data_IF_372528341924
#
_entry.id   IF_372528341924
#
_cell.length_a   1.000
_cell.length_b   1.000
_cell.length_c   1.000
_cell.angle_alpha   90.00
_cell.angle_beta   90.00
_cell.angle_gamma   90.00
#
_symmetry.space_group_name_H-M   'P 1'
#
loop_
_entity.id
_entity.type
_entity.pdbx_description
1 polymer ?
#
# COMPACT_ATOMS: atom_id res chain seq x y z
N UNK A 1 78.20 19.84 22.94
CA UNK A 1 77.03 20.11 22.04
C UNK A 1 77.55 20.26 20.63
N UNK A 2 76.96 20.26 19.10
CA UNK A 2 76.56 19.70 19.10
C UNK A 2 77.23 18.68 17.80
N UNK A 3 76.00 17.80 17.13
CA UNK A 3 75.47 18.08 15.83
C UNK A 3 74.66 16.65 15.84
N UNK A 4 73.34 16.68 15.79
CA UNK A 4 71.99 15.44 14.66
C UNK A 4 72.61 14.81 13.74
N UNK A 5 71.83 13.52 13.64
CA UNK A 5 71.16 12.69 12.88
C UNK A 5 71.70 12.57 11.36
N UNK A 6 71.97 11.16 11.17
CA UNK A 6 71.17 10.48 9.56
C UNK A 6 69.81 9.26 9.96
N UNK A 7 68.70 10.02 8.78
CA UNK A 7 67.73 9.35 8.70
C UNK A 7 67.42 7.48 8.52
N UNK A 8 66.57 7.33 9.06
CA UNK A 8 65.46 6.35 8.24
C UNK A 8 64.41 5.82 9.09
N UNK A 9 63.52 5.67 8.00
CA UNK A 9 62.14 5.00 8.02
C UNK A 9 60.56 5.69 8.63
N UNK A 10 60.61 6.83 7.17
CA UNK A 10 59.72 6.46 7.05
C UNK A 10 57.97 6.08 7.68
N UNK A 11 57.66 7.29 7.80
CA UNK A 11 55.41 7.06 8.00
C UNK A 11 54.81 6.00 7.35
N UNK A 12 54.31 5.90 8.53
CA UNK A 12 52.99 5.39 8.72
C UNK A 12 52.51 5.13 10.62
N UNK A 13 52.00 6.55 10.25
CA UNK A 13 50.47 6.82 11.53
C UNK A 13 49.91 7.75 11.24
N UNK A 14 49.43 7.67 9.61
CA UNK A 14 48.15 8.69 9.27
C UNK A 14 46.87 7.78 9.26
N UNK A 15 45.90 8.40 9.96
CA UNK A 15 44.57 8.36 10.11
C UNK A 15 43.50 6.88 10.15
N UNK A 16 43.77 6.94 11.73
CA UNK A 16 43.10 5.90 12.48
C UNK A 16 41.68 6.97 13.51
N UNK A 17 40.79 7.43 12.90
CA UNK A 17 39.78 7.78 13.57
C UNK A 17 38.86 8.97 13.15
N UNK A 18 37.91 8.21 11.98
CA UNK A 18 36.68 8.99 11.70
C UNK A 18 35.79 8.01 10.79
N UNK A 19 35.73 6.70 11.46
CA UNK A 19 34.68 5.90 11.25
C UNK A 19 33.41 6.02 12.00
N UNK A 20 33.74 6.24 13.14
CA UNK A 20 32.14 5.92 14.19
C UNK A 20 31.27 7.26 14.37
N UNK A 21 31.61 8.41 13.66
CA UNK A 21 30.78 9.72 13.67
C UNK A 21 29.75 9.71 12.39
N UNK A 22 29.48 8.83 11.29
CA UNK A 22 29.21 8.75 10.47
C UNK A 22 27.93 7.74 10.70
N UNK A 23 28.05 7.00 11.98
CA UNK A 23 27.24 5.51 12.13
C UNK A 23 26.24 6.28 12.78
N UNK A 24 26.29 7.47 13.77
CA UNK A 24 25.92 7.85 14.77
C UNK A 24 24.58 8.73 14.53
N UNK A 25 24.93 9.16 12.91
CA UNK A 25 24.51 10.45 12.76
C UNK A 25 23.35 9.47 11.43
N UNK A 26 23.63 8.48 11.07
CA UNK A 26 22.25 7.34 10.81
C UNK A 26 21.34 6.51 11.49
N UNK A 27 21.35 6.65 12.87
CA UNK A 27 20.66 6.25 14.28
C UNK A 27 19.55 6.91 14.64
N UNK A 28 20.16 8.52 14.15
CA UNK A 28 18.92 9.58 14.82
C UNK A 28 18.59 9.87 13.24
N UNK A 29 18.43 9.38 12.70
CA UNK A 29 17.39 10.31 11.82
C UNK A 29 16.50 9.64 12.17
N UNK A 30 14.66 10.30 12.71
CA UNK A 30 13.66 9.70 12.58
C UNK A 30 13.36 8.69 12.17
N UNK A 31 13.07 7.65 12.01
CA UNK A 31 11.70 6.87 10.90
C UNK A 31 10.46 7.92 10.75
N UNK A 32 10.39 9.04 10.19
CA UNK A 32 9.13 9.66 9.55
C UNK A 32 8.71 8.61 8.41
N UNK A 33 8.35 7.34 8.73
CA UNK A 33 7.20 7.02 8.06
C UNK A 33 6.02 7.93 8.60
N UNK A 34 5.51 8.84 7.84
CA UNK A 34 5.45 9.83 7.96
C UNK A 34 3.68 9.55 8.38
N UNK A 35 3.25 9.97 9.57
CA UNK A 35 2.03 10.55 10.08
C UNK A 35 0.94 11.57 8.51
N UNK A 36 1.64 10.78 7.30
CA UNK A 36 0.58 11.68 6.51
C UNK A 36 -0.72 11.22 6.78
N UNK A 37 -2.09 11.96 7.11
CA UNK A 37 -3.27 11.58 6.90
C UNK A 37 -3.86 10.90 6.23
N UNK A 38 -3.78 9.09 6.36
CA UNK A 38 -4.74 8.57 5.70
C UNK A 38 -6.34 8.87 5.13
N UNK A 39 -6.64 9.02 4.25
CA UNK A 39 -7.83 9.34 3.28
C UNK A 39 -9.13 8.70 3.89
N UNK A 40 -9.70 9.41 5.06
CA UNK A 40 -10.93 8.49 5.23
C UNK A 40 -11.84 8.10 4.53
N UNK A 41 -12.38 6.96 3.65
CA UNK A 41 -13.14 6.45 2.83
C UNK A 41 -14.13 6.10 3.19
N UNK A 42 -15.44 6.43 2.96
CA UNK A 42 -16.64 5.67 3.15
C UNK A 42 -17.17 4.88 1.67
N UNK A 43 -17.83 3.86 2.38
CA UNK A 43 -18.83 3.33 1.02
C UNK A 43 -20.01 3.06 1.57
N UNK A 44 -21.26 3.78 0.91
CA UNK A 44 -22.46 3.78 1.32
C UNK A 44 -23.57 3.41 -0.48
N UNK A 45 -24.71 3.42 -0.37
CA UNK A 45 -25.79 3.31 -1.50
C UNK A 45 -25.69 2.05 -1.13
N UNK A 46 -25.17 0.83 -0.68
CA UNK A 46 -25.24 -0.52 -0.30
C UNK A 46 -26.62 -0.76 0.21
N UNK A 47 -28.26 -1.40 -0.67
CA UNK A 47 -29.13 -1.93 -0.17
C UNK A 47 -29.17 -2.99 -0.55
N UNK A 48 -29.96 -4.17 0.21
CA UNK A 48 -30.18 -5.51 -0.38
C UNK A 48 -30.52 -5.24 -1.71
N UNK A 49 -30.70 -6.56 -2.56
CA UNK A 49 -31.06 -6.49 -3.92
C UNK A 49 -31.68 -7.82 -3.32
N UNK A 50 -33.56 -7.48 -4.01
CA UNK A 50 -34.70 -8.44 -3.69
C UNK A 50 -35.20 -8.96 -4.92
N UNK A 51 -35.70 -9.97 -4.88
CA UNK A 51 -36.61 -10.51 -6.47
C UNK A 51 -35.71 -10.95 -7.33
N UNK A 52 -34.53 -11.42 -7.21
CA UNK A 52 -33.47 -11.76 -8.59
C UNK A 52 -33.94 -13.43 -8.59
N UNK A 53 -33.92 -13.25 -10.29
CA UNK A 53 -33.91 -14.97 -10.55
C UNK A 53 -32.93 -15.61 -10.78
N UNK A 54 -32.51 -17.34 -11.18
CA UNK A 54 -31.78 -17.35 -11.43
C UNK A 54 -31.34 -17.27 -12.63
N UNK A 55 -29.90 -16.54 -13.30
CA UNK A 55 -29.82 -16.32 -14.99
C UNK A 55 -30.30 -14.76 -15.46
N UNK A 56 -30.66 -14.36 -13.83
CA UNK A 56 -30.97 -12.82 -14.20
C UNK A 56 -29.65 -11.63 -13.49
N UNK A 57 -28.84 -10.54 -14.12
CA UNK A 57 -27.84 -9.93 -13.94
C UNK A 57 -28.63 -8.90 -12.50
N UNK A 58 -27.45 -8.85 -12.21
CA UNK A 58 -27.99 -6.99 -10.82
C UNK A 58 -26.92 -5.95 -11.23
N UNK A 59 -27.27 -4.61 -11.02
CA UNK A 59 -26.29 -3.86 -10.81
C UNK A 59 -26.46 -3.26 -8.96
N UNK A 60 -25.23 -3.63 -8.09
CA UNK A 60 -25.34 -2.91 -7.29
C UNK A 60 -24.81 -1.14 -6.96
N UNK A 61 -25.57 -0.27 -6.71
CA UNK A 61 -24.90 1.12 -6.97
C UNK A 61 -23.99 0.81 -6.02
N UNK A 62 -22.90 1.64 -5.73
CA UNK A 62 -21.79 2.23 -4.70
C UNK A 62 -21.42 3.16 -5.27
N UNK A 63 -21.50 4.16 -3.74
CA UNK A 63 -21.02 5.41 -3.64
C UNK A 63 -19.60 5.22 -2.80
N UNK A 64 -18.73 5.86 -3.25
CA UNK A 64 -17.24 6.03 -2.50
C UNK A 64 -17.42 7.83 -2.06
N UNK A 65 -16.90 8.47 -0.87
CA UNK A 65 -16.42 9.33 -0.46
C UNK A 65 -15.71 9.89 0.23
N UNK A 66 -14.52 10.24 -0.20
CA UNK A 66 -13.52 10.83 0.28
C UNK A 66 -13.79 12.52 2.16
N UNK A 67 -13.52 11.31 3.25
CA UNK A 67 -13.70 12.37 4.39
C UNK A 67 -12.75 12.99 4.71
N UNK A 68 -12.00 12.95 4.10
CA UNK A 68 -10.13 13.59 4.98
C UNK A 68 -10.38 15.24 4.66
N UNK A 69 -10.07 15.81 5.13
CA UNK A 69 -9.79 17.11 5.25
C UNK A 69 -8.25 17.67 4.45
N UNK A 70 -8.11 18.01 3.58
CA UNK A 70 -6.88 18.25 2.97
C UNK A 70 -6.09 17.52 2.25
N UNK A 71 -6.44 15.92 2.14
CA UNK A 71 -5.98 15.09 1.08
C UNK A 71 -6.79 14.08 0.58
N UNK A 72 -6.60 14.47 -1.22
CA UNK A 72 -7.35 13.74 -1.84
C UNK A 72 -6.59 12.77 -2.31
N UNK A 73 -6.74 11.30 -2.18
CA UNK A 73 -6.74 10.31 -2.32
C UNK A 73 -6.38 10.31 -4.29
N UNK A 74 -4.99 10.16 -4.69
CA UNK A 74 -4.65 9.66 -6.23
C UNK A 74 -5.51 8.16 -6.71
N UNK A 75 -6.04 7.20 -6.24
CA UNK A 75 -5.92 6.00 -6.32
C UNK A 75 -6.93 5.54 -5.55
N UNK A 76 -8.06 5.13 -6.06
CA UNK A 76 -8.96 3.88 -5.00
C UNK A 76 -8.99 2.71 -5.70
N UNK A 77 -8.94 1.60 -4.43
CA UNK A 77 -8.90 0.06 -5.19
C UNK A 77 -10.49 -0.54 -4.16
N UNK A 78 -11.20 -0.82 -5.29
CA UNK A 78 -12.67 -1.41 -4.16
C UNK A 78 -12.49 -2.95 -4.61
N UNK A 79 -12.40 -3.89 -3.73
CA UNK A 79 -12.60 -5.04 -3.63
C UNK A 79 -13.95 -5.49 -2.61
N UNK A 80 -14.75 -6.29 -3.28
CA UNK A 80 -15.80 -6.95 -3.20
C UNK A 80 -15.79 -8.56 -4.14
N UNK A 81 -16.59 -9.22 -2.78
CA UNK A 81 -16.87 -10.49 -3.14
C UNK A 81 -17.71 -10.96 -3.41
N UNK A 82 -18.08 -12.02 -4.75
CA UNK A 82 -19.23 -12.96 -4.87
C UNK A 82 -19.46 -14.43 -4.30
N UNK A 83 -20.50 -14.72 -3.51
CA UNK A 83 -20.52 -16.33 -3.26
C UNK A 83 -20.85 -17.15 -4.47
N UNK A 84 -20.58 -18.91 -4.31
CA UNK A 84 -21.27 -19.51 -4.86
C UNK A 84 -22.84 -19.17 -5.58
N UNK A 85 -22.43 -19.30 -7.01
CA UNK A 85 -24.10 -19.08 -7.65
C UNK A 85 -24.22 -17.71 -7.78
N UNK A 86 -23.24 -17.19 -7.95
CA UNK A 86 -23.20 -15.52 -8.55
C UNK A 86 -21.53 -15.60 -9.11
N UNK A 87 -21.96 -14.99 -10.34
CA UNK A 87 -20.75 -14.85 -11.13
C UNK A 87 -20.65 -13.14 -11.74
N UNK A 88 -19.24 -13.04 -12.59
CA UNK A 88 -19.36 -11.69 -12.95
C UNK A 88 -19.66 -11.76 -14.66
N UNK A 89 -20.51 -10.78 -14.79
CA UNK A 89 -21.18 -10.89 -16.24
C UNK A 89 -20.03 -10.48 -17.01
N UNK A 90 -19.30 -9.37 -16.85
CA UNK A 90 -18.15 -8.89 -17.34
C UNK A 90 -16.89 -8.24 -16.68
N UNK A 91 -16.03 -8.53 -16.65
CA UNK A 91 -14.44 -8.07 -15.88
C UNK A 91 -13.77 -6.85 -16.61
N UNK A 92 -14.13 -5.51 -15.69
CA UNK A 92 -13.31 -4.44 -16.65
C UNK A 92 -11.65 -4.68 -16.31
N UNK A 93 -11.21 -3.92 -17.12
CA UNK A 93 -10.10 -4.15 -17.51
C UNK A 93 -8.82 -3.75 -16.36
N UNK A 94 -9.80 -2.65 -15.78
CA UNK A 94 -9.10 -2.28 -14.32
C UNK A 94 -9.22 -3.23 -13.26
N UNK A 95 -9.25 -4.26 -13.17
CA UNK A 95 -9.89 -5.03 -11.98
C UNK A 95 -9.20 -6.52 -12.24
N UNK A 96 -8.71 -6.75 -11.05
CA UNK A 96 -8.53 -8.07 -10.91
C UNK A 96 -9.29 -9.28 -9.98
N UNK A 97 -9.33 -10.21 -10.86
CA UNK A 97 -10.37 -11.56 -10.29
C UNK A 97 -9.08 -12.52 -9.63
N UNK A 98 -9.71 -13.36 -8.42
CA UNK A 98 -9.30 -14.22 -7.84
C UNK A 98 -10.31 -14.91 -7.62
N UNK A 99 -10.42 -16.36 -8.24
CA UNK A 99 -11.17 -17.56 -7.61
C UNK A 99 -10.48 -18.01 -6.35
N UNK A 100 -11.31 -18.10 -5.26
CA UNK A 100 -10.14 -18.89 -3.68
C UNK A 100 -11.44 -20.20 -3.96
N UNK A 101 -11.12 -21.03 -4.21
CA UNK A 101 -11.51 -22.74 -4.12
C UNK A 101 -11.83 -22.97 -2.26
N UNK A 102 -12.81 -23.17 -2.77
CA UNK A 102 -13.16 -24.18 -0.77
C UNK A 102 -12.27 -24.84 -0.59
N UNK A 103 -11.82 -24.32 0.88
CA UNK A 103 -11.00 -25.63 1.38
C UNK A 103 -11.08 -25.52 3.05
N UNK A 104 -10.75 -26.73 3.46
CA UNK A 104 -11.29 -26.95 4.95
C UNK A 104 -12.53 -25.89 5.26
N UNK A 105 -12.90 -25.14 6.18
CA UNK A 105 -13.47 -24.14 6.59
C UNK A 105 -14.16 -23.15 5.85
N UNK A 106 -13.28 -22.84 4.96
CA UNK A 106 -13.75 -21.91 4.30
C UNK A 106 -14.55 -22.08 2.97
N UNK A 107 -15.76 -21.21 2.69
CA UNK A 107 -16.69 -21.67 1.60
C UNK A 107 -16.14 -20.86 -0.02
N UNK A 108 -16.50 -21.38 -0.79
CA UNK A 108 -16.09 -20.87 -2.09
C UNK A 108 -16.60 -19.39 -2.26
N UNK A 109 -15.35 -18.21 -2.79
CA UNK A 109 -15.92 -17.26 -3.43
C UNK A 109 -14.96 -16.52 -4.55
N UNK A 110 -15.42 -15.74 -5.56
CA UNK A 110 -14.53 -14.69 -6.23
C UNK A 110 -14.59 -13.51 -5.66
N UNK A 111 -13.35 -13.07 -5.77
CA UNK A 111 -12.98 -11.49 -5.18
C UNK A 111 -12.61 -11.01 -6.63
N UNK A 112 -13.25 -9.78 -6.60
CA UNK A 112 -12.74 -8.55 -7.73
C UNK A 112 -11.92 -7.57 -6.77
N UNK A 113 -10.89 -6.62 -7.08
CA UNK A 113 -10.12 -6.07 -6.91
C UNK A 113 -10.09 -5.22 -7.82
N UNK A 114 -10.46 -3.83 -7.87
CA UNK A 114 -10.65 -2.94 -9.09
C UNK A 114 -9.62 -1.50 -8.69
N UNK A 115 -9.23 -0.99 -9.71
CA UNK A 115 -8.40 0.41 -9.43
C UNK A 115 -9.09 1.37 -10.32
N UNK A 116 -9.52 2.73 -9.24
CA UNK A 116 -9.91 3.57 -9.77
C UNK A 116 -8.68 5.26 -9.49
N UNK A 117 -8.37 5.57 -10.69
CA UNK A 117 -7.27 6.04 -11.30
C UNK A 117 -8.42 8.13 -10.78
N UNK A 118 -8.95 7.70 -9.90
CA UNK A 118 -10.17 8.73 -9.26
C UNK A 118 -9.65 10.00 -8.73
N UNK A 119 -9.29 11.54 -8.46
CA UNK A 119 -9.36 12.25 -7.68
C UNK A 119 -10.74 12.69 -6.72
N UNK A 120 -11.01 12.00 -5.35
CA UNK A 120 -11.97 12.38 -4.44
C UNK A 120 -11.94 13.30 -4.00
N UNK A 121 -12.39 14.56 -4.25
CA UNK A 121 -12.52 15.43 -3.50
C UNK A 121 -13.43 15.41 -2.30
N UNK A 122 -13.40 16.28 -1.35
CA UNK A 122 -13.76 15.88 -0.20
C UNK A 122 -14.93 17.33 -0.06
#
# INVERSE_FOLDING_TARGET
>A
MPVSSRNRRVRRAGVAAFGAAALIALAAAPAAFGDEPEPELVVGGLTAVDDVKPGDGFDVPVTVANKSVGTAPEKVWITYDITRGLEFEEVPSNCLIQHVRPYDEMPERWTASCEFDQALES
#
